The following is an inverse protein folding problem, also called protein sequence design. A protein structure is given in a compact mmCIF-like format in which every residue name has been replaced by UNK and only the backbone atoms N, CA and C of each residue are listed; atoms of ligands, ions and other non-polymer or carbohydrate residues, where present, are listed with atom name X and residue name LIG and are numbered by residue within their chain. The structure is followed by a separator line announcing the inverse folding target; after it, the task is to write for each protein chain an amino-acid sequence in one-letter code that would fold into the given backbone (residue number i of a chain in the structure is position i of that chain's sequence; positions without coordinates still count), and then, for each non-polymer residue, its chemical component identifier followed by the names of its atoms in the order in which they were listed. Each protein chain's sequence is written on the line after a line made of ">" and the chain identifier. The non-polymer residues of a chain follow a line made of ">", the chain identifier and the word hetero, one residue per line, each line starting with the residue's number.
data_IF_454972364734
#
_entry.id   IF_454972364734
#
_cell.length_a   1.000
_cell.length_b   1.000
_cell.length_c   1.000
_cell.angle_alpha   90.00
_cell.angle_beta   90.00
_cell.angle_gamma   90.00
#
_symmetry.space_group_name_H-M   'P 1'
#
loop_
_entity.id
_entity.type
_entity.pdbx_description
1 polymer ?
#
# COMPACT_ATOMS: atom_id res chain seq x y z
N UNK A 1 -22.57 -25.20 -3.26
CA UNK A 1 -20.91 -24.94 -3.78
C UNK A 1 -20.77 -23.72 -2.88
N UNK A 2 -19.80 -23.82 -1.91
CA UNK A 2 -19.23 -22.83 -1.26
C UNK A 2 -18.46 -21.63 -1.72
N UNK A 3 -18.30 -20.62 -2.47
CA UNK A 3 -17.08 -20.05 -3.18
C UNK A 3 -16.09 -19.16 -2.13
N UNK A 4 -16.44 -19.48 -0.85
CA UNK A 4 -16.07 -18.64 0.58
C UNK A 4 -14.29 -19.11 0.88
N UNK A 5 -13.46 -19.30 -0.69
CA UNK A 5 -12.04 -19.74 -0.29
C UNK A 5 -11.51 -19.24 -1.43
N UNK A 6 -11.46 -18.04 -1.66
CA UNK A 6 -10.55 -16.93 -2.11
C UNK A 6 -9.82 -16.42 -1.66
N UNK A 7 -8.83 -17.41 -0.87
CA UNK A 7 -7.72 -16.50 -0.79
C UNK A 7 -6.60 -17.44 -1.05
N UNK A 8 -6.29 -16.41 -2.84
CA UNK A 8 -5.12 -17.40 -3.55
C UNK A 8 -4.47 -16.11 -3.84
N UNK A 9 -3.76 -15.45 -2.97
CA UNK A 9 -2.16 -14.88 -3.00
C UNK A 9 -1.18 -15.49 -3.43
N UNK A 10 -0.86 -16.39 -4.51
CA UNK A 10 -0.04 -17.37 -5.32
C UNK A 10 0.33 -18.43 -4.24
N UNK A 11 -0.64 -19.70 -4.96
CA UNK A 11 -0.38 -20.85 -4.95
C UNK A 11 0.02 -20.98 -6.39
N UNK A 12 0.90 -21.97 -6.86
CA UNK A 12 1.62 -21.85 -8.17
C UNK A 12 0.96 -22.47 -9.30
N UNK A 13 -0.31 -21.99 -9.99
CA UNK A 13 -1.45 -22.05 -10.69
C UNK A 13 -1.15 -20.67 -11.30
N UNK A 14 -1.33 -20.49 -12.78
CA UNK A 14 -0.53 -19.36 -13.44
C UNK A 14 -2.34 -18.60 -13.20
N UNK A 15 -2.22 -17.25 -12.68
CA UNK A 15 -3.37 -16.57 -12.14
C UNK A 15 -4.60 -16.79 -13.90
N UNK A 16 -3.89 -17.17 -14.96
CA UNK A 16 -4.45 -17.63 -16.25
C UNK A 16 -5.05 -18.49 -16.07
N UNK A 17 -4.94 -19.35 -15.48
CA UNK A 17 -5.53 -21.14 -15.83
C UNK A 17 -6.79 -20.42 -14.94
N UNK A 18 -6.50 -20.10 -13.74
CA UNK A 18 -8.13 -19.65 -13.50
C UNK A 18 -8.98 -18.85 -14.42
N UNK A 19 -8.91 -18.16 -14.84
CA UNK A 19 -9.07 -17.11 -15.75
C UNK A 19 -9.99 -17.73 -16.71
N UNK A 20 -9.31 -18.92 -17.22
CA UNK A 20 -9.86 -19.93 -18.43
C UNK A 20 -10.69 -21.09 -17.54
N UNK A 21 -10.59 -21.74 -16.08
CA UNK A 21 -11.26 -22.17 -15.93
C UNK A 21 -12.77 -21.65 -15.38
N UNK A 22 -12.77 -20.33 -15.06
CA UNK A 22 -13.86 -19.08 -14.87
C UNK A 22 -14.54 -19.29 -16.27
N UNK A 23 -13.95 -18.74 -17.20
CA UNK A 23 -14.45 -19.03 -18.75
C UNK A 23 -15.21 -20.10 -18.80
N UNK A 24 -14.35 -21.04 -18.60
CA UNK A 24 -15.44 -22.71 -19.54
C UNK A 24 -16.25 -22.98 -18.54
N UNK A 25 -16.04 -22.72 -17.02
CA UNK A 25 -17.35 -23.16 -16.37
C UNK A 25 -18.65 -22.16 -16.94
N UNK A 26 -18.79 -20.71 -16.83
CA UNK A 26 -19.37 -19.60 -17.36
C UNK A 26 -20.38 -20.24 -18.76
N UNK A 27 -19.31 -20.86 -19.33
CA UNK A 27 -19.77 -20.85 -20.96
C UNK A 27 -20.89 -22.38 -20.75
N UNK A 28 -20.32 -23.24 -19.67
CA UNK A 28 -20.96 -24.25 -19.71
C UNK A 28 -22.41 -24.26 -18.73
N UNK A 29 -22.46 -23.00 -18.05
CA UNK A 29 -23.56 -22.39 -17.79
C UNK A 29 -24.83 -22.03 -18.43
N UNK A 30 -23.91 -22.12 -19.84
CA UNK A 30 -25.17 -21.46 -20.83
C UNK A 30 -25.22 -19.42 -21.14
N UNK A 31 -24.27 -19.40 -20.27
CA UNK A 31 -23.59 -17.63 -20.93
C UNK A 31 -23.21 -17.99 -22.16
N UNK A 32 -23.26 -16.67 -23.05
CA UNK A 32 -23.40 -16.49 -24.28
C UNK A 32 -22.41 -15.45 -24.29
N UNK A 33 -21.43 -15.29 -25.08
CA UNK A 33 -20.23 -14.10 -25.26
C UNK A 33 -19.42 -13.71 -23.94
N UNK A 34 -18.99 -15.01 -23.56
CA UNK A 34 -17.91 -15.08 -22.68
C UNK A 34 -16.14 -14.95 -22.89
N UNK A 35 -15.89 -13.65 -23.26
CA UNK A 35 -14.75 -13.36 -23.19
C UNK A 35 -13.40 -12.71 -22.14
N UNK A 36 -12.28 -12.67 -22.86
CA UNK A 36 -10.97 -12.58 -21.76
C UNK A 36 -10.60 -11.82 -22.67
N UNK A 37 -10.18 -10.54 -21.49
CA UNK A 37 -10.17 -9.24 -22.08
C UNK A 37 -8.48 -8.89 -21.66
N UNK A 38 -7.55 -8.64 -21.83
CA UNK A 38 -5.88 -8.53 -21.27
C UNK A 38 -5.63 -7.13 -21.19
N UNK A 39 -5.32 -6.58 -20.00
CA UNK A 39 -4.81 -5.21 -19.84
C UNK A 39 -3.21 -5.48 -19.50
N UNK A 40 -2.29 -4.39 -20.15
CA UNK A 40 -1.00 -3.87 -19.32
C UNK A 40 -0.89 -2.86 -18.37
N UNK A 41 -0.88 -3.16 -16.85
CA UNK A 41 -1.23 -2.70 -16.11
C UNK A 41 0.00 -2.41 -15.59
N UNK A 42 0.33 -1.15 -14.30
CA UNK A 42 1.46 -0.99 -13.78
C UNK A 42 1.34 -1.19 -12.62
N UNK A 43 2.22 -2.75 -11.99
CA UNK A 43 1.68 -3.24 -10.63
C UNK A 43 2.96 -2.64 -10.19
N UNK A 44 3.29 -2.20 -8.88
CA UNK A 44 3.95 -2.06 -7.74
C UNK A 44 3.78 -3.24 -6.79
N UNK A 45 5.23 -4.16 -6.98
CA UNK A 45 5.18 -5.08 -5.81
C UNK A 45 6.23 -4.72 -5.00
N UNK A 46 6.45 -6.14 -3.98
CA UNK A 46 7.81 -5.28 -3.22
C UNK A 46 9.04 -6.09 -3.97
N UNK A 47 10.46 -5.15 -3.07
CA UNK A 47 11.68 -5.69 -4.11
C UNK A 47 12.03 -6.90 -3.07
N UNK A 48 12.94 -7.60 -3.89
CA UNK A 48 13.70 -8.46 -3.21
C UNK A 48 14.31 -8.69 -1.88
N UNK A 49 14.57 -7.43 -1.13
CA UNK A 49 14.35 -7.01 -0.23
C UNK A 49 13.38 -6.89 0.63
N UNK A 50 13.23 -7.05 1.45
CA UNK A 50 12.00 -6.59 2.49
C UNK A 50 12.80 -5.10 3.12
N UNK A 51 11.55 -3.77 3.23
CA UNK A 51 11.99 -2.83 4.06
C UNK A 51 12.58 -3.02 5.33
N UNK A 52 12.81 -1.86 5.91
CA UNK A 52 13.03 -1.91 7.36
C UNK A 52 12.72 -0.80 8.07
N UNK A 53 12.96 -1.07 9.27
CA UNK A 53 12.77 0.70 10.11
C UNK A 53 13.94 0.36 11.25
N UNK A 54 14.69 1.13 11.39
CA UNK A 54 15.71 1.50 12.46
C UNK A 54 15.69 2.29 13.28
N UNK A 55 15.97 1.87 14.57
CA UNK A 55 15.58 3.14 15.61
C UNK A 55 17.37 3.48 15.80
N UNK A 56 17.41 4.64 15.81
CA UNK A 56 18.71 5.07 15.48
C UNK A 56 19.62 5.37 16.84
N UNK A 57 19.22 5.58 18.08
CA UNK A 57 20.11 5.49 19.12
C UNK A 57 20.02 4.16 19.53
N UNK A 58 19.79 2.96 18.84
CA UNK A 58 19.91 1.97 19.53
C UNK A 58 20.63 1.11 18.84
N UNK A 59 20.58 1.37 17.39
CA UNK A 59 20.86 0.37 16.12
C UNK A 59 20.08 -0.15 15.77
N UNK A 60 18.82 -0.90 16.31
CA UNK A 60 17.76 -1.79 16.29
C UNK A 60 17.19 -1.54 15.19
N UNK A 61 17.02 -3.20 14.37
CA UNK A 61 16.15 -3.10 12.84
C UNK A 61 15.45 -3.91 12.89
N UNK A 62 14.10 -3.65 12.46
CA UNK A 62 13.11 -4.66 12.46
C UNK A 62 12.78 -4.38 10.50
N UNK A 63 11.74 -5.42 10.32
CA UNK A 63 10.86 -5.38 9.21
C UNK A 63 9.43 -5.12 9.78
N UNK A 64 8.77 -4.59 8.51
CA UNK A 64 7.30 -3.84 8.58
C UNK A 64 6.61 -4.79 9.50
N UNK A 65 6.88 -5.92 9.62
CA UNK A 65 5.68 -7.25 10.50
C UNK A 65 6.08 -7.02 11.63
N UNK A 66 7.42 -6.14 12.38
CA UNK A 66 7.79 -5.78 13.70
C UNK A 66 8.88 -7.31 14.32
N UNK A 67 9.30 -7.31 13.41
CA UNK A 67 10.40 -8.67 13.46
C UNK A 67 11.99 -7.96 13.22
N UNK A 68 12.26 -8.57 14.56
CA UNK A 68 13.88 -7.91 14.40
C UNK A 68 14.78 -8.90 12.87
N UNK A 69 15.42 -7.57 12.65
CA UNK A 69 16.35 -8.12 11.30
C UNK A 69 17.40 -9.23 11.63
N UNK A 70 17.62 -9.40 12.72
CA UNK A 70 18.84 -10.20 13.28
C UNK A 70 18.29 -11.57 13.61
N UNK A 71 17.36 -12.21 13.65
CA UNK A 71 16.75 -13.78 13.60
C UNK A 71 16.76 -14.03 11.70
N UNK A 72 17.24 -15.94 11.94
CA UNK A 72 16.55 -16.81 10.97
C UNK A 72 15.50 -16.56 10.99
N UNK A 73 14.56 -15.20 9.81
CA UNK A 73 13.13 -15.15 9.51
C UNK A 73 12.69 -16.56 9.53
N UNK A 74 11.66 -16.58 9.98
CA UNK A 74 11.68 -18.24 10.75
C UNK A 74 11.41 -19.08 9.04
N UNK A 75 12.22 -20.04 9.13
CA UNK A 75 12.83 -20.96 8.67
C UNK A 75 11.05 -22.13 8.37
N UNK A 76 9.71 -21.72 8.31
CA UNK A 76 8.46 -21.91 8.93
C UNK A 76 7.43 -21.39 7.42
N UNK A 77 7.81 -21.55 6.50
CA UNK A 77 6.78 -21.95 5.28
C UNK A 77 7.39 -22.23 4.22
N UNK A 78 7.67 -23.18 3.04
CA UNK A 78 7.75 -23.39 1.68
C UNK A 78 7.19 -22.35 0.44
N UNK A 79 7.15 -21.00 1.47
CA UNK A 79 6.51 -20.17 -0.03
C UNK A 79 7.16 -19.04 0.42
N UNK A 80 7.49 -18.17 -0.72
CA UNK A 80 8.94 -16.82 -0.22
C UNK A 80 7.64 -15.58 0.26
N UNK A 81 8.07 -15.74 0.93
CA UNK A 81 7.45 -14.67 2.64
C UNK A 81 6.57 -13.51 1.71
N UNK A 82 5.78 -13.17 1.65
CA UNK A 82 5.63 -11.87 1.25
C UNK A 82 5.50 -10.92 2.11
N UNK A 83 6.03 -10.09 2.22
CA UNK A 83 6.72 -9.14 3.28
C UNK A 83 5.43 -7.91 3.15
N UNK A 84 5.73 -7.68 4.19
CA UNK A 84 4.26 -6.09 4.80
C UNK A 84 5.20 -5.54 4.06
N UNK A 85 4.31 -4.53 2.99
CA UNK A 85 4.35 -3.62 2.43
C UNK A 85 3.40 -2.53 1.92
N UNK A 86 3.60 -1.39 1.82
CA UNK A 86 2.48 -0.59 0.81
C UNK A 86 3.11 -0.01 -0.79
N UNK A 87 2.14 -0.98 -1.45
CA UNK A 87 2.01 -0.88 -2.99
C UNK A 87 1.89 0.61 -2.98
N UNK A 88 2.47 1.35 -4.14
CA UNK A 88 2.80 2.35 -4.75
C UNK A 88 3.48 3.42 -3.82
N UNK A 89 3.78 3.19 -2.33
CA UNK A 89 4.76 3.81 -1.95
C UNK A 89 6.12 4.31 -2.75
N UNK A 90 6.40 5.76 -2.89
CA UNK A 90 7.87 6.15 -3.28
C UNK A 90 9.09 5.27 -2.55
N UNK A 91 9.66 5.04 -3.07
CA UNK A 91 11.29 4.67 -2.95
C UNK A 91 12.41 5.42 -2.26
N UNK A 92 12.76 5.17 -0.85
CA UNK A 92 13.55 6.22 -0.14
C UNK A 92 14.08 5.79 1.04
N UNK A 93 15.21 6.48 2.04
CA UNK A 93 15.40 6.73 3.16
C UNK A 93 15.24 7.89 4.26
N UNK A 94 14.15 7.86 4.93
CA UNK A 94 13.96 9.01 5.82
C UNK A 94 14.71 8.50 7.29
N UNK A 95 15.44 9.55 7.48
CA UNK A 95 15.53 9.27 8.90
C UNK A 95 15.21 10.73 9.99
N UNK A 96 13.92 10.67 10.91
CA UNK A 96 13.50 11.59 11.59
C UNK A 96 12.87 11.56 12.70
N UNK A 97 12.29 11.82 13.32
CA UNK A 97 11.40 12.28 14.27
C UNK A 97 10.01 11.10 14.25
N UNK A 98 9.52 10.41 14.68
CA UNK A 98 8.69 9.35 14.48
C UNK A 98 7.33 10.30 15.74
N UNK A 99 6.53 10.87 15.09
CA UNK A 99 5.32 11.59 15.98
C UNK A 99 4.12 10.93 15.78
N UNK A 100 3.53 10.33 16.97
CA UNK A 100 2.04 9.79 17.29
C UNK A 100 0.89 10.49 16.42
N UNK A 101 0.31 10.43 15.50
CA UNK A 101 -1.01 11.12 15.12
C UNK A 101 -1.95 10.68 15.28
N UNK A 102 -2.27 9.40 16.08
CA UNK A 102 -3.59 8.79 16.30
C UNK A 102 -4.13 8.71 15.34
N UNK A 103 -5.26 8.43 14.77
CA UNK A 103 -5.81 8.21 13.40
C UNK A 103 -5.77 9.21 12.00
N UNK A 104 -4.82 10.37 12.34
CA UNK A 104 -4.82 11.30 11.71
C UNK A 104 -6.02 12.42 10.85
N UNK A 105 -6.62 12.68 12.21
CA UNK A 105 -7.85 13.64 11.41
C UNK A 105 -7.34 14.73 11.80
N UNK A 106 -8.12 15.63 10.89
CA UNK A 106 -7.56 17.24 11.23
C UNK A 106 -7.70 17.73 12.27
N UNK A 107 -8.30 17.50 13.23
CA UNK A 107 -7.83 18.09 14.60
C UNK A 107 -7.18 17.61 15.39
N UNK A 108 -6.52 16.27 15.38
CA UNK A 108 -5.48 15.66 15.63
C UNK A 108 -4.31 16.92 15.13
N UNK A 109 -4.31 16.62 14.05
CA UNK A 109 -2.66 18.05 13.05
C UNK A 109 -3.01 19.15 13.55
N UNK A 110 -4.07 19.89 13.71
CA UNK A 110 -4.20 20.99 14.19
C UNK A 110 -3.43 21.33 15.81
N UNK A 111 -3.83 19.91 16.65
CA UNK A 111 -3.05 20.07 17.53
C UNK A 111 -1.78 19.95 17.56
N UNK A 112 -1.23 19.01 17.04
CA UNK A 112 0.19 18.63 17.01
C UNK A 112 1.26 19.83 16.07
N UNK A 113 0.70 20.60 15.36
CA UNK A 113 1.07 21.70 14.84
C UNK A 113 1.00 22.66 15.30
N UNK A 114 0.45 22.91 16.99
CA UNK A 114 0.39 24.33 17.95
C UNK A 114 1.47 23.65 18.88
N UNK A 115 1.78 22.84 19.31
CA UNK A 115 3.14 22.02 19.99
C UNK A 115 4.24 21.94 19.62
N UNK A 116 4.71 21.06 17.96
CA UNK A 116 5.54 20.63 17.87
C UNK A 116 5.59 21.04 15.85
N UNK A 117 7.16 21.37 16.06
CA UNK A 117 7.17 21.69 14.49
C UNK A 117 7.46 20.39 13.66
N UNK A 118 6.29 20.14 12.24
CA UNK A 118 5.98 18.32 12.07
C UNK A 118 6.83 18.38 10.46
N UNK A 119 7.40 19.13 10.05
CA UNK A 119 7.80 19.52 8.59
C UNK A 119 8.96 18.37 8.34
N UNK A 120 8.71 17.59 7.41
CA UNK A 120 9.74 16.23 7.46
C UNK A 120 10.38 15.33 8.31
N UNK A 121 8.90 15.06 9.10
CA UNK A 121 9.05 14.39 10.17
C UNK A 121 8.37 12.94 10.03
N UNK A 122 8.42 11.88 10.79
CA UNK A 122 7.38 10.47 10.57
C UNK A 122 6.57 10.26 11.50
N UNK A 123 5.21 10.47 10.41
CA UNK A 123 4.07 10.05 11.23
C UNK A 123 3.74 8.77 11.77
N UNK A 124 3.37 8.30 12.91
CA UNK A 124 3.16 7.26 13.53
C UNK A 124 1.40 7.07 13.41
N UNK A 125 0.51 6.12 12.20
CA UNK A 125 -0.88 6.51 11.79
C UNK A 125 -1.23 5.44 12.17
N UNK A 126 -2.12 5.11 12.86
CA UNK A 126 -3.19 4.22 12.93
C UNK A 126 -4.36 4.13 11.57
N UNK A 127 -4.52 3.03 11.30
CA UNK A 127 -5.36 2.33 10.65
C UNK A 127 -6.60 1.91 11.12
N UNK A 128 -8.16 2.62 9.95
CA UNK A 128 -9.22 2.58 10.54
C UNK A 128 -9.79 3.88 10.60
N UNK A 129 -11.24 4.45 10.88
CA UNK A 129 -11.98 5.53 11.02
C UNK A 129 -12.07 6.25 9.79
N UNK A 130 -11.27 6.63 9.34
CA UNK A 130 -11.18 7.04 7.91
C UNK A 130 -10.45 6.35 6.46
N UNK A 131 -10.86 7.12 5.46
CA UNK A 131 -10.42 6.29 4.45
C UNK A 131 -8.88 6.52 4.11
N UNK A 132 -7.83 5.34 4.20
CA UNK A 132 -6.87 5.31 4.19
C UNK A 132 -5.60 7.14 3.59
N UNK A 133 -6.18 6.75 2.13
CA UNK A 133 -5.61 7.83 1.29
C UNK A 133 -5.70 9.06 1.86
N UNK A 134 -7.26 9.36 2.39
CA UNK A 134 -7.37 10.63 2.98
C UNK A 134 -6.56 11.09 4.05
N UNK A 135 -6.35 10.52 4.98
CA UNK A 135 -5.43 10.41 5.73
C UNK A 135 -3.91 10.70 5.42
N UNK A 136 -3.27 9.90 4.53
CA UNK A 136 -2.50 10.28 4.08
C UNK A 136 -2.06 11.95 3.64
N UNK A 137 -3.05 11.82 2.99
CA UNK A 137 -2.93 13.33 1.87
C UNK A 137 -3.20 14.43 2.73
N UNK A 138 -4.01 14.25 3.95
CA UNK A 138 -3.81 15.01 4.92
C UNK A 138 -2.65 15.77 5.78
N UNK A 139 -1.91 14.23 5.79
CA UNK A 139 -0.52 14.12 6.57
C UNK A 139 0.44 14.32 5.66
N UNK A 140 0.52 14.38 4.14
CA UNK A 140 1.10 15.28 3.20
C UNK A 140 1.29 16.90 3.43
N UNK A 141 -0.43 17.41 3.17
CA UNK A 141 -0.34 18.43 3.32
C UNK A 141 0.05 19.21 4.49
N UNK A 142 -0.07 18.63 5.26
CA UNK A 142 1.42 18.92 7.18
C UNK A 142 2.60 19.41 6.77
N UNK A 143 2.86 18.22 5.89
CA UNK A 143 4.26 18.26 5.77
C UNK A 143 5.32 17.29 6.16
N UNK A 144 4.21 16.66 6.57
CA UNK A 144 5.47 14.95 7.11
C UNK A 144 5.85 14.12 5.79
N UNK A 145 7.18 13.73 6.40
CA UNK A 145 8.37 13.38 5.40
C UNK A 145 7.91 12.01 4.67
N UNK A 146 7.13 11.21 5.67
CA UNK A 146 7.03 9.70 5.32
C UNK A 146 5.93 9.16 6.74
N UNK A 147 5.57 8.24 6.53
CA UNK A 147 4.11 7.36 7.69
C UNK A 147 4.21 6.15 7.51
N UNK A 148 4.40 5.83 8.77
CA UNK A 148 4.34 4.29 9.88
C UNK A 148 3.20 4.02 10.36
N UNK A 149 2.56 2.55 9.03
CA UNK A 149 1.52 2.22 9.44
C UNK A 149 1.23 1.55 10.53
N UNK A 150 0.25 1.23 11.00
CA UNK A 150 -0.15 0.23 12.36
C UNK A 150 -1.97 0.02 12.23
N UNK A 151 -2.14 -1.02 12.98
CA UNK A 151 -3.53 -1.81 13.50
C UNK A 151 -3.64 -1.41 15.16
N UNK A 152 -4.65 -0.53 15.60
CA UNK A 152 -4.74 -0.41 16.73
C UNK A 152 -5.07 -1.51 17.37
N UNK A 153 -4.37 -2.31 18.41
CA UNK A 153 -5.19 -3.78 19.43
C UNK A 153 -6.32 -3.06 19.80
N UNK A 154 -6.58 -2.08 20.08
CA UNK A 154 -7.92 -1.39 20.61
C UNK A 154 -9.09 -1.34 19.92
N UNK A 155 -9.07 -1.58 18.36
CA UNK A 155 -9.84 -1.57 17.26
C UNK A 155 -9.79 -3.30 17.01
N UNK A 156 -9.49 -3.80 16.93
CA UNK A 156 -9.77 -5.15 16.83
C UNK A 156 -10.33 -5.86 17.62
N UNK A 157 -11.40 -6.65 17.14
CA UNK A 157 -12.55 -7.70 17.74
C UNK A 157 -11.48 -8.38 18.76
N UNK A 158 -11.91 -9.01 19.80
CA UNK A 158 -11.55 -9.40 21.19
C UNK A 158 -10.62 -10.78 21.12
N UNK A 159 -11.48 -11.48 20.14
CA UNK A 159 -11.57 -12.63 19.36
C UNK A 159 -10.33 -12.93 18.19
N UNK A 160 -9.43 -11.80 17.82
CA UNK A 160 -8.49 -11.67 16.82
C UNK A 160 -7.13 -11.52 17.32
N UNK A 161 -6.56 -13.01 16.94
CA UNK A 161 -5.10 -13.85 17.22
C UNK A 161 -4.45 -12.27 16.26
N UNK A 162 -3.31 -11.79 16.90
CA UNK A 162 -2.78 -10.32 16.78
C UNK A 162 -1.27 -11.52 16.28
N UNK A 163 -1.35 -12.58 15.49
CA UNK A 163 -0.09 -13.05 15.15
C UNK A 163 0.60 -12.44 14.41
N UNK A 164 2.13 -11.94 13.82
CA UNK A 164 2.91 -11.03 13.16
C UNK A 164 2.45 -11.78 11.91
N UNK A 165 0.99 -11.48 10.79
CA UNK A 165 0.37 -11.79 9.71
C UNK A 165 0.98 -10.40 9.24
N UNK A 166 1.50 -10.98 7.97
CA UNK A 166 1.99 -9.48 6.83
C UNK A 166 0.53 -9.09 6.68
N UNK A 167 0.47 -7.76 6.44
CA UNK A 167 -0.40 -6.86 5.86
C UNK A 167 0.18 -5.80 4.73
N UNK A 168 -0.73 -6.02 3.47
CA UNK A 168 -0.37 -5.23 2.36
C UNK A 168 -1.54 -3.98 2.44
N UNK A 169 -0.93 -2.73 2.29
CA UNK A 169 -2.28 -1.47 1.88
C UNK A 169 -1.65 -1.12 0.27
N UNK A 170 -2.35 -0.94 -0.22
CA UNK A 170 -2.19 0.57 -1.48
C UNK A 170 -2.56 1.85 -1.53
N UNK A 171 -1.65 2.50 -2.01
CA UNK A 171 -1.39 3.41 -2.07
C UNK A 171 -2.30 4.34 -3.22
N UNK A 172 -2.60 3.22 -4.11
CA UNK A 172 -3.46 3.90 -5.80
C UNK A 172 -4.86 4.08 -5.29
N UNK A 173 -5.62 5.20 -5.66
CA UNK A 173 -7.10 5.66 -5.30
C UNK A 173 -7.54 4.47 -6.48
N UNK A 174 -7.42 4.09 -7.47
CA UNK A 174 -8.20 3.14 -8.20
C UNK A 174 -7.39 3.46 -9.43
N UNK A 175 -7.74 2.38 -10.53
CA UNK A 175 -7.82 1.86 -11.83
C UNK A 175 -5.64 1.76 -12.01
N UNK A 176 -5.95 2.13 -12.86
CA UNK A 176 -4.32 1.48 -13.16
C UNK A 176 -3.20 3.62 -13.63
N UNK A 177 -2.60 3.83 -12.40
CA UNK A 177 -1.76 4.59 -12.83
C UNK A 177 -1.53 5.52 -13.82
N UNK A 178 -0.90 4.24 -14.68
CA UNK A 178 -0.21 4.69 -16.16
C UNK A 178 -1.34 5.05 -16.94
N UNK A 179 -2.52 5.15 -16.89
CA UNK A 179 -3.46 5.14 -17.81
C UNK A 179 -4.64 5.87 -17.31
N UNK A 180 -4.69 7.25 -16.66
CA UNK A 180 -5.55 7.46 -15.92
C UNK A 180 -7.20 8.06 -16.77
N UNK A 181 -8.19 6.82 -16.53
CA UNK A 181 -9.36 7.19 -17.30
C UNK A 181 -9.43 6.78 -18.36
N UNK A 182 -8.17 6.01 -19.04
CA UNK A 182 -8.54 5.51 -20.12
C UNK A 182 -8.07 3.85 -19.97
N UNK A 183 -8.44 2.52 -20.63
CA UNK A 183 -8.18 1.15 -20.43
C UNK A 183 -6.58 1.25 -21.09
N UNK A 184 -6.07 0.02 -20.24
CA UNK A 184 -4.55 0.03 -20.53
C UNK A 184 -4.56 -1.13 -21.18
N UNK A 185 -4.42 -0.74 -22.73
CA UNK A 185 -4.80 -1.36 -23.79
C UNK A 185 -3.60 -0.93 -24.56
N UNK A 186 -2.58 -2.38 -24.87
CA UNK A 186 -1.35 -2.17 -25.80
C UNK A 186 0.47 -1.01 -24.93
N UNK A 187 1.04 -0.91 -25.46
CA UNK A 187 2.17 -0.01 -24.91
C UNK A 187 1.90 1.42 -25.30
N UNK A 188 0.96 2.20 -24.20
CA UNK A 188 0.38 3.82 -23.71
C UNK A 188 2.33 4.40 -23.33
N UNK A 189 3.41 4.58 -24.58
CA UNK A 189 3.93 5.31 -23.74
C UNK A 189 3.59 6.71 -23.70
N UNK A 190 3.10 7.30 -22.65
CA UNK A 190 3.04 8.59 -22.41
C UNK A 190 4.16 9.54 -23.00
N UNK A 191 4.04 10.35 -23.71
CA UNK A 191 4.93 10.87 -24.37
C UNK A 191 4.78 12.38 -23.46
N UNK A 192 5.05 12.83 -22.03
CA UNK A 192 4.47 13.95 -21.65
C UNK A 192 5.54 15.41 -22.19
N UNK A 193 4.63 15.99 -22.91
CA UNK A 193 5.05 17.42 -23.57
C UNK A 193 4.44 18.23 -22.52
N UNK A 194 5.27 19.06 -21.57
CA UNK A 194 5.31 20.04 -20.92
C UNK A 194 4.50 21.31 -21.72
N UNK A 195 3.80 21.08 -21.67
CA UNK A 195 3.19 23.06 -21.45
C UNK A 195 1.56 23.18 -20.35
N UNK A 196 2.16 23.58 -19.23
CA UNK A 196 0.95 23.68 -18.25
C UNK A 196 0.85 25.47 -18.58
N UNK A 197 -0.92 25.10 -18.87
CA UNK A 197 -1.43 26.38 -18.47
C UNK A 197 -2.05 26.06 -17.05
N UNK A 198 -2.66 27.26 -15.94
CA UNK A 198 -3.42 27.03 -15.26
C UNK A 198 -4.27 27.41 -14.97
N UNK A 199 -5.00 26.71 -13.85
CA UNK A 199 -6.82 26.54 -14.13
C UNK A 199 -7.43 25.18 -14.21
N UNK A 200 -6.88 24.40 -12.89
CA UNK A 200 -8.00 23.30 -13.17
C UNK A 200 -8.10 22.55 -11.60
N UNK A 201 -9.05 22.52 -10.96
CA UNK A 201 -9.24 22.27 -9.08
C UNK A 201 -8.96 20.71 -9.44
N UNK A 202 -7.84 20.12 -9.50
CA UNK A 202 -7.85 18.49 -8.66
C UNK A 202 -6.44 18.00 -9.01
N UNK A 203 -6.33 18.01 -7.40
CA UNK A 203 -4.59 17.63 -7.08
C UNK A 203 -4.66 16.56 -6.76
N UNK A 204 -4.58 15.81 -7.37
CA UNK A 204 -3.93 14.28 -7.47
C UNK A 204 -2.70 14.23 -6.38
N UNK A 205 -2.66 13.87 -5.59
CA UNK A 205 -1.36 13.72 -4.22
C UNK A 205 -0.54 12.74 -4.82
N UNK A 206 0.43 13.14 -5.26
CA UNK A 206 1.25 11.67 -5.16
C UNK A 206 2.10 11.20 -3.88
N UNK A 207 2.47 10.41 -3.35
CA UNK A 207 3.59 10.07 -2.00
C UNK A 207 4.99 10.22 -2.86
N UNK A 208 5.39 11.77 -2.44
CA UNK A 208 6.81 12.07 -2.17
C UNK A 208 6.93 10.96 -1.16
N UNK A 209 8.19 10.09 -1.10
CA UNK A 209 9.04 9.90 -0.05
C UNK A 209 10.26 10.58 -0.65
N UNK A 210 10.28 11.99 -0.05
CA UNK A 210 11.17 13.31 -0.06
C UNK A 210 12.82 12.14 0.18
N UNK A 211 13.48 12.01 -1.31
CA UNK A 211 14.96 12.74 -0.98
C UNK A 211 14.84 13.98 -1.73
N UNK A 212 15.47 15.04 -1.18
CA UNK A 212 15.78 16.24 -1.54
C UNK A 212 15.94 16.66 -3.22
#
# INVERSE_FOLDING_TARGET
>A
MSFRNVVELYKNEDDMEISKRIKTHWTSLGLEDVQLANYSVLLNLPGPSPSTVTVSSSGQCFHPDGQPCSEEARKDSSQDPLYSYAAYSAKGTLEAEVIDVSYGTADDLKMIKKVKNITNQIALLKLGKLPLLYKISLLEKAGFGGVLLYIDPCDLPKTANINYDNFMVTLNPGGDPSTPGYPSVGRFVASYSSKCHKNSIYQGMLPKLIKR
#
